data_IF_397408350018
#
_entry.id   IF_397408350018
#
_cell.length_a   1.000
_cell.length_b   1.000
_cell.length_c   1.000
_cell.angle_alpha   90.00
_cell.angle_beta   90.00
_cell.angle_gamma   90.00
#
_symmetry.space_group_name_H-M   'P 1'
#
loop_
_entity.id
_entity.type
_entity.pdbx_description
1 polymer ?
#
# COMPACT_ATOMS: atom_id res chain seq x y z
N UNK A 1 14.70 -9.85 -9.15
CA UNK A 1 13.28 -9.46 -9.27
C UNK A 1 12.61 -9.52 -7.76
N UNK A 2 11.51 -8.74 -7.70
CA UNK A 2 10.56 -8.17 -6.73
C UNK A 2 9.08 -8.64 -7.16
N UNK A 3 8.80 -9.85 -5.74
CA UNK A 3 6.96 -10.12 -5.80
C UNK A 3 6.45 -9.23 -5.60
N UNK A 4 4.79 -9.47 -5.52
CA UNK A 4 3.89 -8.37 -4.90
C UNK A 4 4.14 -9.28 -3.35
N UNK A 5 3.61 -8.17 -2.63
CA UNK A 5 3.35 -8.95 -1.21
C UNK A 5 1.31 -9.34 -1.23
N UNK A 6 1.80 -10.40 -0.81
CA UNK A 6 0.36 -11.59 -0.76
C UNK A 6 -0.89 -10.55 -0.48
N UNK A 7 -1.92 -10.36 -0.77
CA UNK A 7 -3.22 -9.46 -0.30
C UNK A 7 -3.80 -10.17 1.10
N UNK A 8 -3.34 -11.24 1.49
CA UNK A 8 -4.12 -12.00 2.52
C UNK A 8 -3.79 -11.09 3.83
N UNK A 9 -2.22 -10.49 4.02
CA UNK A 9 -2.01 -9.67 4.64
C UNK A 9 -2.20 -8.28 5.08
N UNK A 10 -2.76 -7.66 3.83
CA UNK A 10 -2.50 -6.44 3.72
C UNK A 10 -4.29 -5.99 4.11
N UNK A 11 -4.37 -5.25 4.48
CA UNK A 11 -5.97 -5.14 4.64
C UNK A 11 -6.93 -4.90 3.58
N UNK A 12 -8.28 -4.85 3.37
CA UNK A 12 -8.90 -4.81 2.43
C UNK A 12 -8.76 -3.31 1.99
N UNK A 13 -8.99 -2.62 2.54
CA UNK A 13 -9.56 -1.23 1.92
C UNK A 13 -8.01 -0.11 1.16
N UNK A 14 -6.65 -1.26 1.78
CA UNK A 14 -5.74 -0.86 1.09
C UNK A 14 -5.41 -1.13 -0.03
N UNK A 15 -5.95 -2.46 -0.18
CA UNK A 15 -5.91 -3.47 -1.33
C UNK A 15 -6.89 -2.58 -2.65
N UNK A 16 -8.12 -2.89 -1.96
CA UNK A 16 -9.27 -1.81 -3.06
C UNK A 16 -8.39 -0.40 -3.61
N UNK A 17 -7.96 0.38 -2.34
CA UNK A 17 -7.44 1.55 -2.50
C UNK A 17 -6.52 1.69 -4.02
N UNK A 18 -5.49 0.87 -3.90
CA UNK A 18 -4.50 0.99 -4.70
C UNK A 18 -4.98 0.51 -6.17
N UNK A 19 -5.70 -0.92 -6.07
CA UNK A 19 -6.53 -1.23 -7.27
C UNK A 19 -7.13 -0.45 -7.95
N UNK A 20 -8.01 0.73 -7.41
CA UNK A 20 -8.86 1.49 -7.66
C UNK A 20 -8.09 2.89 -8.76
N UNK A 21 -7.00 3.12 -7.54
CA UNK A 21 -5.87 4.63 -7.94
C UNK A 21 -4.61 4.14 -8.88
N UNK A 22 -4.32 2.68 -8.93
CA UNK A 22 -2.81 2.22 -9.33
C UNK A 22 -3.37 1.04 -10.16
N UNK A 23 -4.02 0.90 -11.06
CA UNK A 23 -4.55 -0.84 -11.46
C UNK A 23 -3.09 -0.88 -12.56
N UNK A 24 -2.11 -0.28 -12.77
CA UNK A 24 -1.14 -0.76 -13.32
C UNK A 24 0.21 -1.44 -12.68
N UNK A 25 0.13 -0.90 -11.10
CA UNK A 25 0.89 -1.48 -10.58
C UNK A 25 0.37 -2.22 -9.01
N UNK A 26 1.75 -2.86 -8.49
CA UNK A 26 1.20 -3.45 -7.36
C UNK A 26 2.12 -3.32 -6.17
N UNK A 27 1.61 -4.04 -5.06
CA UNK A 27 1.82 -3.38 -3.69
C UNK A 27 3.28 -4.45 -3.41
N UNK A 28 4.52 -3.70 -3.60
CA UNK A 28 5.83 -4.73 -3.59
C UNK A 28 6.38 -5.01 -1.67
N UNK A 29 5.76 -3.83 -0.85
CA UNK A 29 6.60 -3.64 0.35
C UNK A 29 5.04 -3.55 1.00
N UNK A 30 5.00 -3.89 2.45
CA UNK A 30 3.85 -3.35 3.15
C UNK A 30 4.88 -3.31 4.98
N UNK A 31 4.50 -2.25 5.19
CA UNK A 31 5.10 -2.10 7.11
C UNK A 31 3.95 -1.72 7.51
N UNK A 32 3.88 -1.84 9.10
CA UNK A 32 3.26 -1.03 9.87
C UNK A 32 4.52 -0.33 11.06
N UNK A 33 3.92 0.89 10.90
CA UNK A 33 4.42 1.74 11.24
C UNK A 33 3.75 2.32 12.64
N UNK A 34 4.43 2.98 13.55
CA UNK A 34 4.02 3.27 14.64
C UNK A 34 3.06 4.37 13.96
N UNK A 35 1.34 4.44 14.70
CA UNK A 35 0.39 5.19 14.26
C UNK A 35 0.11 5.23 12.38
N UNK A 36 0.69 4.64 11.80
CA UNK A 36 0.39 4.18 10.15
C UNK A 36 0.51 3.26 9.46
N UNK A 37 0.30 3.13 8.75
CA UNK A 37 0.28 1.75 7.49
C UNK A 37 0.73 2.41 6.29
N UNK A 38 2.33 1.43 5.85
CA UNK A 38 2.42 2.19 4.59
C UNK A 38 2.51 1.17 3.21
N UNK A 39 2.72 1.27 2.53
CA UNK A 39 2.60 0.64 1.27
C UNK A 39 3.45 0.87 -0.10
N UNK A 40 4.63 0.43 -0.35
CA UNK A 40 5.49 0.58 -1.36
C UNK A 40 4.73 -0.06 -3.06
N UNK A 41 4.60 0.53 -3.87
CA UNK A 41 3.88 0.00 -5.18
C UNK A 41 5.38 -0.03 -5.89
N UNK A 42 5.20 -1.10 -7.21
CA UNK A 42 5.80 -1.42 -8.06
C UNK A 42 6.81 -0.54 -9.06
N UNK A 43 6.32 0.93 -9.21
CA UNK A 43 6.55 2.20 -9.54
C UNK A 43 7.76 3.03 -8.25
N UNK A 44 7.88 2.46 -7.17
CA UNK A 44 8.44 2.71 -6.09
C UNK A 44 8.02 4.33 -5.62
N UNK A 45 6.63 4.09 -5.45
CA UNK A 45 5.63 5.37 -5.14
C UNK A 45 5.32 4.49 -3.62
N UNK A 46 5.47 5.35 -2.62
CA UNK A 46 5.01 5.18 -1.16
C UNK A 46 3.81 5.38 -1.28
N UNK A 47 2.96 5.10 -0.31
CA UNK A 47 1.38 5.45 -0.04
C UNK A 47 1.09 5.56 1.52
N UNK A 48 0.91 6.44 2.65
CA UNK A 48 0.83 6.22 3.39
C UNK A 48 -1.29 6.24 4.10
N UNK A 49 -1.18 5.27 4.69
CA UNK A 49 -2.37 5.03 5.49
C UNK A 49 -2.66 5.09 6.89
N UNK A 50 -3.89 5.46 7.61
CA UNK A 50 -4.22 5.38 9.00
C UNK A 50 -4.36 4.09 9.06
N UNK A 51 -4.16 3.73 10.61
CA UNK A 51 -4.39 1.80 11.29
C UNK A 51 -6.00 1.37 10.58
N UNK A 52 -6.80 1.99 10.19
CA UNK A 52 -8.20 2.14 9.75
C UNK A 52 -8.11 1.54 8.36
N UNK A 53 -6.82 1.76 7.85
CA UNK A 53 -6.46 1.60 6.57
C UNK A 53 -7.25 2.72 5.22
N UNK A 54 -7.48 3.99 5.89
CA UNK A 54 -7.81 4.92 4.90
C UNK A 54 -6.13 5.96 4.69
N UNK A 55 -7.02 6.52 3.25
CA UNK A 55 -5.38 6.93 2.48
C UNK A 55 -4.91 8.25 3.43
N UNK A 56 -3.81 8.75 3.64
CA UNK A 56 -3.58 9.82 4.17
C UNK A 56 -2.83 10.64 3.35
N UNK A 57 -1.50 9.83 2.99
CA UNK A 57 -0.93 10.91 1.45
C UNK A 57 0.08 9.58 0.90
N UNK A 58 0.45 10.26 -0.39
CA UNK A 58 2.06 10.03 -0.86
C UNK A 58 3.30 10.21 -0.22
N UNK A 59 4.47 9.55 0.35
CA UNK A 59 5.29 9.85 0.59
C UNK A 59 6.76 10.15 -0.39
N UNK A 60 7.04 10.99 -0.72
CA UNK A 60 8.09 11.16 -2.13
C UNK A 60 9.31 10.90 -1.57
#
# INVERSE_FOLDING_TARGET
QVSPVPSGIIPELITNFVALHHPDHFIVEYTIEYRHLQVELSNGLELIFDMEGHFIRVDD
#
